data_IF_903216452871
#
_entry.id   IF_903216452871
#
_cell.length_a   1.000
_cell.length_b   1.000
_cell.length_c   1.000
_cell.angle_alpha   90.00
_cell.angle_beta   90.00
_cell.angle_gamma   90.00
#
_symmetry.space_group_name_H-M   'P 1'
#
loop_
_entity.id
_entity.type
_entity.pdbx_description
1 polymer ?
#
# COMPACT_ATOMS: atom_id res chain seq x y z
N UNK A 1 -20.97 7.30 3.43
CA UNK A 1 -21.54 6.24 3.81
C UNK A 1 -20.11 4.95 3.40
N UNK A 2 -19.28 4.80 4.21
CA UNK A 2 -18.31 3.73 3.90
C UNK A 2 -18.28 2.82 4.68
N UNK A 3 -18.88 1.95 4.10
CA UNK A 3 -18.99 0.45 4.70
C UNK A 3 -17.46 -0.48 4.85
N UNK A 4 -16.71 -0.47 5.85
CA UNK A 4 -16.22 -1.64 6.44
C UNK A 4 -16.25 -3.01 5.96
N UNK A 5 -15.31 -4.19 5.51
CA UNK A 5 -15.74 -5.10 6.41
C UNK A 5 -14.19 -5.95 5.89
N UNK A 6 -13.53 -6.80 7.38
CA UNK A 6 -12.28 -6.73 7.56
C UNK A 6 -12.87 -8.69 7.36
N UNK A 7 -11.54 -9.19 7.71
CA UNK A 7 -11.46 -10.81 7.07
C UNK A 7 -12.14 -11.80 8.16
N UNK A 8 -12.65 -12.78 7.39
CA UNK A 8 -12.57 -13.87 8.03
C UNK A 8 -12.82 -15.51 7.40
N UNK A 9 -12.15 -15.94 6.82
CA UNK A 9 -11.47 -17.70 7.20
C UNK A 9 -12.17 -18.77 6.23
N UNK A 10 -11.16 -19.43 6.00
CA UNK A 10 -11.14 -21.05 4.86
C UNK A 10 -12.06 -21.74 5.20
N UNK A 11 -13.09 -22.41 4.65
CA UNK A 11 -12.43 -24.16 4.96
C UNK A 11 -13.11 -24.84 2.89
N UNK A 12 -12.65 -26.14 3.14
CA UNK A 12 -12.27 -26.89 1.85
C UNK A 12 -13.42 -27.84 0.77
N UNK A 13 -13.45 -28.20 -0.19
CA UNK A 13 -13.12 -29.57 -0.93
C UNK A 13 -14.27 -29.90 -2.10
N UNK A 14 -14.64 -30.16 -3.06
CA UNK A 14 -13.39 -31.01 -3.79
C UNK A 14 -14.05 -31.78 -4.61
N UNK A 15 -13.42 -31.72 -6.00
CA UNK A 15 -13.84 -32.72 -7.00
C UNK A 15 -14.89 -32.58 -7.69
N UNK A 16 -14.68 -33.43 -9.00
CA UNK A 16 -14.00 -33.95 -10.05
C UNK A 16 -14.48 -33.98 -11.42
N UNK A 17 -13.78 -33.54 -12.81
CA UNK A 17 -14.03 -35.13 -14.18
C UNK A 17 -12.91 -34.46 -14.91
N UNK A 18 -12.29 -34.42 -15.36
CA UNK A 18 -11.95 -35.75 -16.08
C UNK A 18 -12.17 -34.85 -18.38
N UNK A 19 -11.02 -34.72 -18.49
CA UNK A 19 -10.55 -34.94 -20.05
C UNK A 19 -11.18 -34.74 -21.16
N UNK A 20 -10.49 -34.74 -21.91
CA UNK A 20 -10.18 -34.29 -23.13
C UNK A 20 -9.27 -34.04 -24.32
N UNK A 21 -8.44 -34.71 -24.69
CA UNK A 21 -7.37 -34.82 -25.12
C UNK A 21 -7.26 -34.49 -27.10
N UNK A 22 -6.55 -33.77 -27.66
CA UNK A 22 -6.60 -34.31 -28.93
C UNK A 22 -5.01 -32.54 -29.58
N UNK A 23 -4.17 -33.77 -30.13
CA UNK A 23 -2.97 -32.75 -30.25
C UNK A 23 -3.36 -31.67 -31.56
N UNK A 24 -2.83 -30.49 -30.94
CA UNK A 24 -2.20 -29.67 -31.90
C UNK A 24 -1.39 -29.33 -32.26
N UNK A 25 -0.19 -29.68 -33.32
CA UNK A 25 0.95 -29.23 -33.37
C UNK A 25 0.50 -27.43 -33.52
N UNK A 26 1.55 -27.09 -32.51
CA UNK A 26 1.21 -25.57 -32.50
C UNK A 26 3.09 -24.97 -32.47
N UNK A 27 3.33 -24.80 -33.90
CA UNK A 27 4.76 -23.99 -34.42
C UNK A 27 4.82 -23.29 -32.95
N UNK A 28 6.78 -23.33 -32.64
CA UNK A 28 6.41 -21.95 -31.31
C UNK A 28 6.76 -20.73 -32.26
N UNK A 29 5.48 -19.94 -31.91
CA UNK A 29 5.79 -19.02 -31.63
C UNK A 29 6.14 -18.01 -30.44
N UNK A 30 7.88 -18.04 -30.80
CA UNK A 30 8.81 -17.24 -29.44
C UNK A 30 8.43 -16.01 -29.21
N UNK A 31 7.15 -15.91 -28.49
CA UNK A 31 6.63 -15.29 -27.52
C UNK A 31 7.64 -14.85 -26.55
N UNK A 32 8.53 -14.13 -26.40
CA UNK A 32 9.38 -13.45 -25.01
C UNK A 32 8.48 -12.84 -24.13
N UNK A 33 8.85 -13.87 -23.07
CA UNK A 33 8.54 -14.45 -21.52
C UNK A 33 8.08 -12.80 -21.34
N UNK A 34 6.69 -12.46 -21.43
CA UNK A 34 5.79 -11.46 -20.70
C UNK A 34 6.69 -10.03 -19.57
N UNK A 35 7.62 -9.55 -21.05
CA UNK A 35 8.24 -8.12 -20.18
C UNK A 35 6.66 -7.08 -19.64
N UNK A 36 5.62 -7.11 -20.10
CA UNK A 36 4.54 -6.31 -19.81
C UNK A 36 3.97 -6.56 -18.40
N UNK A 37 4.76 -7.51 -17.59
CA UNK A 37 4.21 -7.86 -16.10
C UNK A 37 4.92 -6.66 -15.11
N UNK A 38 6.07 -6.63 -15.60
CA UNK A 38 7.02 -5.37 -14.76
C UNK A 38 7.06 -4.16 -14.83
N UNK A 39 6.16 -3.45 -15.45
CA UNK A 39 6.33 -2.09 -15.98
C UNK A 39 5.29 -1.56 -14.97
N UNK A 40 5.26 -0.46 -14.62
CA UNK A 40 3.87 0.83 -14.34
C UNK A 40 4.15 1.94 -15.69
N UNK A 41 2.92 2.41 -16.10
CA UNK A 41 2.92 2.63 -17.57
C UNK A 41 3.05 4.00 -17.48
N UNK A 42 3.76 4.72 -18.79
CA UNK A 42 4.32 6.44 -18.14
C UNK A 42 2.97 6.66 -19.31
N UNK A 43 1.91 7.07 -18.57
CA UNK A 43 0.50 7.61 -18.94
C UNK A 43 0.50 8.56 -19.46
N UNK A 44 1.70 10.00 -19.63
CA UNK A 44 1.93 10.94 -19.83
C UNK A 44 2.71 10.96 -21.46
N UNK A 45 2.59 9.83 -21.98
CA UNK A 45 3.60 9.46 -23.20
C UNK A 45 2.32 8.69 -24.11
N UNK A 46 1.28 8.94 -23.66
CA UNK A 46 -0.03 8.39 -24.63
C UNK A 46 -0.10 9.07 -25.34
N UNK A 47 -0.64 8.94 -26.69
CA UNK A 47 -1.12 10.08 -28.08
C UNK A 47 -2.07 10.91 -27.18
N UNK A 48 -2.21 12.03 -27.72
CA UNK A 48 -3.12 13.22 -26.71
C UNK A 48 -4.60 12.75 -27.71
N UNK A 49 -4.91 12.20 -28.44
CA UNK A 49 -5.90 11.59 -29.18
C UNK A 49 -6.48 10.51 -28.38
N UNK A 50 -5.89 9.32 -27.90
CA UNK A 50 -6.04 8.86 -26.48
C UNK A 50 -6.93 9.15 -25.11
N UNK A 51 -6.25 10.61 -24.90
CA UNK A 51 -6.27 10.95 -23.94
C UNK A 51 -7.57 12.03 -24.20
N UNK A 52 -7.79 12.24 -25.39
CA UNK A 52 -9.16 13.27 -25.77
C UNK A 52 -10.03 11.94 -25.88
N UNK A 53 -10.04 10.98 -26.53
CA UNK A 53 -11.16 9.78 -27.13
C UNK A 53 -11.57 9.25 -25.17
N UNK A 54 -10.75 9.21 -24.38
CA UNK A 54 -10.82 8.58 -22.94
C UNK A 54 -11.74 9.55 -22.14
N UNK A 55 -11.52 10.73 -22.26
CA UNK A 55 -12.40 12.11 -21.63
C UNK A 55 -13.17 12.19 -22.16
N UNK A 56 -13.75 12.16 -23.54
CA UNK A 56 -14.74 12.04 -24.37
C UNK A 56 -15.89 11.18 -23.70
N UNK A 57 -15.09 9.77 -23.82
CA UNK A 57 -16.11 8.04 -23.37
C UNK A 57 -16.55 8.34 -21.60
N UNK A 58 -15.70 8.52 -20.88
CA UNK A 58 -15.71 8.57 -19.26
C UNK A 58 -15.57 9.44 -18.11
N UNK A 59 -16.10 10.10 -17.35
CA UNK A 59 -16.03 10.87 -16.41
C UNK A 59 -14.76 10.79 -15.42
N UNK A 60 -14.94 9.08 -15.55
CA UNK A 60 -13.57 8.89 -14.49
C UNK A 60 -12.69 8.23 -15.17
N UNK A 61 -12.37 9.01 -16.44
CA UNK A 61 -10.56 8.73 -17.29
C UNK A 61 -9.74 8.73 -16.52
N UNK A 62 -9.60 9.97 -15.17
CA UNK A 62 -8.54 10.05 -14.63
C UNK A 62 -8.18 9.17 -13.76
N UNK A 63 -9.46 9.26 -12.57
CA UNK A 63 -9.25 7.91 -11.60
C UNK A 63 -9.31 7.05 -12.28
N UNK A 64 -9.77 5.98 -13.06
CA UNK A 64 -9.48 4.56 -13.70
C UNK A 64 -8.01 4.69 -13.74
N UNK A 65 -6.96 5.66 -14.27
CA UNK A 65 -5.42 5.64 -14.68
C UNK A 65 -5.23 5.97 -13.56
N UNK A 66 -5.50 6.20 -12.16
CA UNK A 66 -4.99 6.20 -11.17
C UNK A 66 -4.61 4.73 -10.53
N UNK A 67 -6.31 4.08 -10.61
CA UNK A 67 -6.86 2.81 -10.08
C UNK A 67 -5.86 1.75 -11.14
N UNK A 68 -5.99 1.64 -12.16
CA UNK A 68 -4.97 1.10 -13.33
C UNK A 68 -3.54 0.93 -12.73
N UNK A 69 -2.67 2.85 -12.52
CA UNK A 69 -1.44 2.85 -11.99
C UNK A 69 -0.79 2.07 -10.69
N UNK A 70 -1.68 1.96 -9.72
CA UNK A 70 -1.76 1.62 -8.28
C UNK A 70 -1.77 0.01 -8.52
N UNK A 71 -2.61 -0.90 -9.62
CA UNK A 71 -2.61 -2.31 -9.57
C UNK A 71 -1.31 -2.71 -10.13
N UNK A 72 -0.41 -1.53 -11.51
CA UNK A 72 0.62 -1.91 -12.06
C UNK A 72 2.08 -1.54 -10.85
N UNK A 73 1.95 -0.77 -10.42
CA UNK A 73 2.72 -0.57 -9.39
C UNK A 73 3.00 -1.16 -8.12
N UNK A 74 1.89 -2.30 -7.34
CA UNK A 74 1.85 -3.02 -6.37
C UNK A 74 2.40 -4.49 -7.22
N UNK A 75 2.26 -4.75 -8.40
CA UNK A 75 2.48 -5.73 -9.22
C UNK A 75 3.83 -5.73 -9.76
N UNK A 76 4.40 -4.72 -9.40
CA UNK A 76 5.86 -4.38 -9.91
C UNK A 76 7.03 -4.24 -9.25
N UNK A 77 7.85 -4.49 -9.68
CA UNK A 77 9.32 -4.53 -8.93
C UNK A 77 9.90 -2.87 -8.70
N UNK A 78 8.91 -1.73 -8.89
CA UNK A 78 9.16 -0.49 -9.27
C UNK A 78 8.72 0.27 -7.67
N UNK A 79 9.78 1.18 -7.02
CA UNK A 79 9.78 2.21 -6.12
C UNK A 79 9.56 3.78 -6.67
N UNK A 80 9.30 4.38 -5.86
CA UNK A 80 9.73 5.76 -6.22
C UNK A 80 10.58 6.35 -6.21
N UNK A 81 11.42 7.07 -7.05
CA UNK A 81 12.15 7.92 -6.95
C UNK A 81 12.55 8.97 -5.75
N UNK A 82 11.54 9.15 -5.86
CA UNK A 82 11.26 10.55 -4.65
C UNK A 82 11.16 9.64 -3.31
N UNK A 83 12.13 10.64 -2.13
CA UNK A 83 11.58 9.58 -0.92
C UNK A 83 13.13 9.34 -0.30
N UNK A 84 13.05 9.06 1.28
CA UNK A 84 14.26 8.81 2.07
C UNK A 84 14.82 7.48 1.84
N UNK A 85 15.22 7.33 0.70
CA UNK A 85 16.00 5.65 -0.04
C UNK A 85 17.50 5.51 1.20
N UNK A 86 17.94 6.06 2.14
CA UNK A 86 18.91 6.28 2.77
C UNK A 86 18.09 5.12 4.11
N UNK A 87 16.99 5.59 4.31
CA UNK A 87 16.33 5.28 5.44
C UNK A 87 15.20 3.70 4.32
N UNK A 88 15.06 3.66 3.46
CA UNK A 88 14.46 2.47 3.12
C UNK A 88 15.70 1.42 2.97
N UNK A 89 17.07 1.97 2.95
CA UNK A 89 18.22 0.98 2.93
C UNK A 89 18.82 0.20 3.93
N UNK A 90 17.88 0.69 5.51
CA UNK A 90 18.75 0.78 6.80
C UNK A 90 17.35 -0.49 7.03
N UNK A 91 16.57 -0.37 6.56
CA UNK A 91 15.25 -1.54 6.29
C UNK A 91 15.40 -2.62 5.65
N UNK A 92 16.59 -2.64 4.54
CA UNK A 92 17.17 -3.55 3.84
C UNK A 92 16.46 -3.88 2.18
N UNK A 93 16.12 -2.87 2.11
CA UNK A 93 15.85 -2.20 0.62
C UNK A 93 16.98 -1.95 -0.20
N UNK A 94 16.94 -2.60 -1.80
CA UNK A 94 17.92 -2.34 -2.33
C UNK A 94 17.51 -1.49 -3.90
N UNK A 95 17.80 -0.44 -4.09
CA UNK A 95 17.81 0.47 -4.78
C UNK A 95 18.87 0.07 -6.31
N UNK A 96 18.11 -0.16 -7.01
CA UNK A 96 18.82 -0.56 -8.43
C UNK A 96 18.79 0.79 -9.19
N UNK A 97 18.70 0.30 -10.46
CA UNK A 97 18.63 1.22 -11.87
C UNK A 97 17.55 1.99 -11.89
N UNK A 98 17.41 3.59 -12.00
CA UNK A 98 16.68 4.41 -12.57
C UNK A 98 15.84 3.29 -13.84
N UNK A 99 14.54 3.75 -14.33
CA UNK A 99 13.69 3.31 -14.96
C UNK A 99 14.50 4.08 -16.72
N UNK A 100 14.39 3.61 -17.36
CA UNK A 100 14.28 4.25 -18.56
C UNK A 100 13.26 5.01 -18.55
N UNK A 101 13.18 6.21 -19.08
CA UNK A 101 12.14 6.97 -19.73
C UNK A 101 11.22 7.18 -18.93
N UNK A 102 11.46 6.92 -17.42
CA UNK A 102 10.22 7.23 -16.63
C UNK A 102 11.05 7.54 -15.19
N UNK A 103 11.34 8.62 -15.16
CA UNK A 103 12.09 9.20 -13.94
C UNK A 103 11.29 9.22 -12.76
N UNK A 104 10.10 8.99 -12.38
CA UNK A 104 9.62 8.47 -11.50
C UNK A 104 10.03 7.30 -10.33
N UNK A 105 10.34 6.87 -11.20
CA UNK A 105 10.22 5.35 -10.41
C UNK A 105 12.05 4.80 -11.18
N UNK A 106 12.32 3.86 -9.79
CA UNK A 106 13.83 3.11 -9.99
C UNK A 106 13.28 1.75 -9.75
N UNK A 107 14.05 0.81 -10.30
CA UNK A 107 14.17 -0.63 -9.99
C UNK A 107 14.55 -1.14 -8.20
N UNK A 108 13.93 -1.86 -7.75
CA UNK A 108 14.37 -1.67 -6.16
C UNK A 108 13.61 -3.09 -5.66
N UNK A 109 14.69 -3.91 -4.91
CA UNK A 109 14.13 -5.57 -4.26
C UNK A 109 13.73 -5.18 -3.10
N UNK A 110 13.16 -5.61 -2.50
CA UNK A 110 12.17 -5.56 -1.39
C UNK A 110 12.74 -6.74 -0.44
N UNK A 111 13.50 -6.12 1.10
CA UNK A 111 13.32 -7.49 2.40
C UNK A 111 13.08 -8.57 1.95
N UNK A 112 13.57 -9.53 2.66
CA UNK A 112 13.09 -10.98 2.38
C UNK A 112 11.40 -11.03 2.67
N UNK A 113 10.26 -11.71 2.40
CA UNK A 113 9.10 -11.71 2.96
C UNK A 113 8.51 -10.86 3.07
N UNK A 114 8.96 -9.31 2.85
CA UNK A 114 8.10 -8.18 2.85
C UNK A 114 7.20 -8.11 1.57
N UNK A 115 5.90 -7.45 1.39
CA UNK A 115 4.92 -7.56 0.26
C UNK A 115 4.40 -6.05 0.14
N UNK A 116 4.02 -5.62 -1.39
CA UNK A 116 3.04 -4.82 -1.77
C UNK A 116 1.94 -4.85 -1.54
N UNK A 117 1.08 -3.91 -1.34
CA UNK A 117 -0.41 -4.24 -1.13
C UNK A 117 -1.16 -2.51 -1.59
N UNK A 118 -1.89 -2.76 -1.99
CA UNK A 118 -3.28 -1.91 -2.31
C UNK A 118 -3.34 -1.20 -1.22
N UNK A 119 -4.01 0.02 -1.07
CA UNK A 119 -4.97 0.89 -0.20
C UNK A 119 -6.00 1.14 -0.97
N UNK A 120 -7.41 1.42 -0.08
CA UNK A 120 -8.16 1.55 -0.57
C UNK A 120 -8.48 3.09 -1.42
N UNK A 121 -7.49 3.86 -0.82
CA UNK A 121 -7.29 4.93 -1.82
C UNK A 121 -6.81 4.62 -3.11
N UNK A 122 -7.26 5.32 -4.46
CA UNK A 122 -6.55 4.76 -5.98
C UNK A 122 -5.10 4.83 -6.20
N UNK A 123 -4.53 6.02 -5.44
CA UNK A 123 -3.32 6.49 -5.41
C UNK A 123 -2.21 6.17 -4.27
N UNK A 124 -2.95 5.64 -3.21
CA UNK A 124 -1.97 5.11 -2.56
C UNK A 124 -1.70 3.83 -2.35
N UNK A 125 -0.53 3.02 -1.92
CA UNK A 125 -0.33 1.76 -1.57
C UNK A 125 1.02 1.50 -0.39
N UNK A 126 1.13 0.20 -0.08
CA UNK A 126 2.11 0.31 1.18
C UNK A 126 2.81 -0.88 0.97
N UNK A 127 3.83 -0.81 1.62
CA UNK A 127 4.86 -2.11 1.79
C UNK A 127 4.46 -2.30 3.10
N UNK A 128 4.68 -3.80 3.57
CA UNK A 128 4.17 -4.96 4.92
C UNK A 128 5.09 -5.72 4.98
N UNK A 129 5.77 -5.38 6.41
CA UNK A 129 6.90 -6.13 7.00
C UNK A 129 6.30 -7.61 6.72
N UNK A 130 7.10 -8.66 7.36
CA UNK A 130 6.79 -10.30 7.22
C UNK A 130 6.19 -10.45 8.52
N UNK A 131 5.68 -9.15 9.36
CA UNK A 131 4.58 -9.25 10.35
C UNK A 131 2.95 -8.74 9.97
N UNK A 132 3.00 -8.20 9.04
CA UNK A 132 2.10 -7.51 7.90
C UNK A 132 1.85 -6.10 8.74
N UNK A 133 2.76 -5.48 8.69
CA UNK A 133 3.01 -4.29 9.65
C UNK A 133 3.31 -3.46 8.40
N UNK A 134 2.64 -2.50 8.12
CA UNK A 134 3.25 -0.82 7.30
C UNK A 134 4.26 -0.29 7.62
N UNK A 135 5.05 -0.07 6.49
CA UNK A 135 6.96 0.08 7.09
C UNK A 135 6.91 1.58 5.35
N UNK A 136 6.53 1.67 4.33
CA UNK A 136 6.50 2.37 3.60
C UNK A 136 5.06 2.82 3.26
N UNK A 137 4.60 3.95 2.68
CA UNK A 137 3.27 4.75 2.54
C UNK A 137 3.95 4.71 0.63
N UNK A 138 3.08 4.31 -0.19
CA UNK A 138 3.42 4.97 -1.41
C UNK A 138 2.23 5.40 -2.67
N UNK A 139 2.92 6.77 -2.63
CA UNK A 139 1.63 7.74 -3.53
C UNK A 139 2.31 7.22 -4.69
N UNK A 140 1.23 6.94 -5.52
CA UNK A 140 1.45 6.94 -7.13
C UNK A 140 -0.05 7.46 -7.97
N UNK A 141 0.16 9.15 -8.73
CA UNK A 141 -1.02 9.38 -9.50
C UNK A 141 -0.51 8.98 -10.48
N UNK A 142 -1.29 7.93 -11.47
CA UNK A 142 -1.25 7.95 -12.95
C UNK A 142 -2.02 8.51 -13.76
N UNK A 143 -2.56 10.07 -13.18
CA UNK A 143 -3.04 10.96 -14.20
C UNK A 143 -2.22 11.64 -14.99
N UNK A 144 -2.42 11.53 -16.91
CA UNK A 144 -1.31 12.02 -17.10
C UNK A 144 -0.76 13.28 -17.72
N UNK A 145 -1.73 14.57 -17.01
CA UNK A 145 -1.62 15.84 -16.96
C UNK A 145 -0.76 16.09 -15.68
N UNK A 146 -0.88 15.28 -14.62
CA UNK A 146 0.43 15.20 -13.38
C UNK A 146 0.24 14.11 -12.58
N UNK A 147 0.82 13.18 -13.16
CA UNK A 147 1.97 12.44 -12.76
C UNK A 147 2.73 12.79 -11.33
N UNK A 148 3.16 12.16 -10.71
CA UNK A 148 3.80 11.83 -9.77
C UNK A 148 3.85 10.95 -8.83
N UNK A 149 4.99 10.77 -7.71
CA UNK A 149 5.19 9.23 -7.44
C UNK A 149 6.16 9.92 -6.44
N UNK A 150 5.97 9.37 -4.92
CA UNK A 150 6.79 9.12 -4.04
C UNK A 150 6.53 8.51 -2.61
N UNK A 151 7.50 7.98 -1.95
CA UNK A 151 6.97 7.61 -0.55
C UNK A 151 7.47 7.90 1.19
N UNK A 152 6.55 7.63 1.66
CA UNK A 152 7.17 7.65 3.18
C UNK A 152 7.04 6.42 3.74
N UNK A 153 8.52 6.67 4.93
CA UNK A 153 7.75 6.02 5.83
C UNK A 153 7.13 6.39 7.06
N UNK A 154 6.56 4.70 7.19
CA UNK A 154 5.44 4.83 8.15
C UNK A 154 5.93 4.59 9.67
N UNK A 155 5.78 5.54 10.84
CA UNK A 155 5.60 5.48 12.03
C UNK A 155 4.65 4.50 12.69
N UNK A 156 5.20 2.90 12.55
CA UNK A 156 3.83 1.85 13.07
C UNK A 156 3.55 2.30 14.27
N UNK A 157 3.82 2.84 15.07
CA UNK A 157 3.28 2.62 16.23
C UNK A 157 2.20 3.47 16.32
N UNK A 158 2.86 4.97 15.71
CA UNK A 158 1.89 5.94 15.32
C UNK A 158 0.39 5.52 14.41
N UNK A 159 0.61 4.73 13.44
CA UNK A 159 -0.06 4.55 12.74
C UNK A 159 -1.54 3.54 13.09
N UNK A 160 -1.05 2.72 13.57
CA UNK A 160 -1.99 1.75 14.86
C UNK A 160 -2.69 2.60 15.48
N UNK A 161 -2.04 3.53 16.30
CA UNK A 161 -2.90 4.44 17.29
C UNK A 161 -3.42 5.20 16.86
N UNK A 162 -3.12 6.16 15.33
CA UNK A 162 -3.61 6.69 14.49
C UNK A 162 -5.79 6.06 13.86
N UNK A 163 -5.45 5.42 13.66
CA UNK A 163 -6.61 4.45 12.87
C UNK A 163 -7.33 4.07 14.33
N UNK A 164 -7.13 3.77 15.41
CA UNK A 164 -8.34 3.56 16.33
C UNK A 164 -8.68 5.05 16.33
N UNK A 165 -7.94 5.89 16.84
CA UNK A 165 -8.30 7.26 17.35
C UNK A 165 -9.18 7.80 15.83
N UNK A 166 -8.99 7.81 14.88
CA UNK A 166 -9.99 8.57 13.93
C UNK A 166 -11.14 7.66 13.43
N UNK A 167 -11.29 6.03 14.07
CA UNK A 167 -12.14 5.63 13.83
C UNK A 167 -13.72 6.11 14.66
N UNK A 168 -14.85 5.91 14.52
CA UNK A 168 -15.78 5.78 15.12
C UNK A 168 -15.96 4.89 15.95
N UNK A 169 -15.99 3.16 15.80
CA UNK A 169 -15.93 1.92 16.85
C UNK A 169 -15.37 2.64 17.88
N UNK A 170 -15.74 1.37 18.85
CA UNK A 170 -15.48 1.58 20.03
C UNK A 170 -13.84 1.34 20.41
N UNK A 171 -12.95 2.00 21.52
CA UNK A 171 -11.59 1.83 21.53
C UNK A 171 -11.53 0.92 22.12
N UNK A 172 -10.13 0.31 21.15
CA UNK A 172 -9.97 -1.21 22.15
C UNK A 172 -8.56 -1.16 21.43
N UNK A 173 -7.56 -2.01 22.54
CA UNK A 173 -6.35 -2.08 21.66
C UNK A 173 -6.77 -3.02 20.77
N UNK A 174 -6.08 -2.54 19.36
CA UNK A 174 -6.12 -3.22 18.09
C UNK A 174 -4.80 -4.55 18.27
N UNK A 175 -4.98 -5.60 17.49
CA UNK A 175 -4.43 -6.73 17.77
C UNK A 175 -2.98 -6.75 17.43
N UNK A 176 -2.68 -5.94 16.26
CA UNK A 176 -1.57 -5.65 16.00
C UNK A 176 -0.63 -4.72 16.48
N UNK A 177 -0.96 -4.66 17.95
CA UNK A 177 -0.48 -4.06 18.78
C UNK A 177 0.41 -5.23 19.75
N UNK A 178 0.09 -5.96 19.81
CA UNK A 178 1.04 -7.30 20.26
C UNK A 178 2.06 -7.39 19.86
N UNK A 179 2.08 -7.32 18.04
CA UNK A 179 3.15 -7.38 17.06
C UNK A 179 4.04 -6.37 17.27
N UNK A 180 3.90 -5.12 17.62
CA UNK A 180 5.07 -4.38 17.91
C UNK A 180 6.39 -4.59 18.52
N UNK A 181 7.25 -4.29 18.32
CA UNK A 181 8.63 -4.19 19.33
C UNK A 181 8.59 -2.98 20.16
N UNK A 182 9.26 -3.15 21.36
CA UNK A 182 8.82 -2.23 22.43
C UNK A 182 9.52 -0.81 22.00
N UNK A 183 9.98 -0.24 20.80
CA UNK A 183 10.33 1.30 20.62
C UNK A 183 9.15 1.38 19.75
N UNK A 184 8.23 0.57 18.62
CA UNK A 184 7.15 0.85 18.30
C UNK A 184 6.51 1.31 19.10
N UNK A 185 5.96 0.56 20.30
CA UNK A 185 4.76 0.56 20.41
C UNK A 185 4.98 2.00 21.86
N UNK A 186 6.52 2.17 22.10
CA UNK A 186 7.03 3.44 23.07
C UNK A 186 6.19 5.02 21.73
N UNK A 187 6.23 4.54 20.34
CA UNK A 187 6.30 5.65 19.23
C UNK A 187 4.78 5.93 19.73
N UNK A 188 3.98 4.82 19.45
CA UNK A 188 2.84 4.42 19.59
C UNK A 188 2.01 5.11 21.04
N UNK A 189 2.92 4.92 21.71
CA UNK A 189 2.09 6.09 23.19
C UNK A 189 2.00 7.27 23.38
N UNK A 190 3.62 7.58 23.02
CA UNK A 190 4.30 8.75 22.67
C UNK A 190 3.03 10.09 21.46
N UNK A 191 2.47 8.99 20.39
CA UNK A 191 1.62 9.55 19.33
C UNK A 191 0.54 10.01 20.15
N UNK A 192 -0.03 8.96 20.78
CA UNK A 192 -1.44 9.06 21.52
C UNK A 192 -1.29 9.82 22.91
N UNK A 193 -0.46 10.58 23.07
CA UNK A 193 -0.08 11.01 24.00
C UNK A 193 -0.07 12.63 23.50
N UNK A 194 0.32 13.09 22.66
CA UNK A 194 0.47 14.51 21.82
C UNK A 194 -1.40 14.76 21.73
N UNK A 195 -2.24 13.45 20.84
CA UNK A 195 -3.14 13.50 20.78
C UNK A 195 -3.90 13.71 22.05
N UNK A 196 -3.93 13.37 22.75
CA UNK A 196 -4.67 13.64 24.34
C UNK A 196 -4.17 15.13 25.18
N UNK A 197 -3.44 15.61 24.34
CA UNK A 197 -3.12 17.04 24.96
C UNK A 197 -3.36 17.55 23.60
N UNK A 198 -4.11 17.39 22.41
CA UNK A 198 -4.10 18.05 21.42
C UNK A 198 -5.94 19.01 21.65
N UNK A 199 -5.80 19.74 22.04
CA UNK A 199 -7.17 20.73 22.56
C UNK A 199 -7.92 21.38 21.15
N UNK A 200 -7.67 20.81 19.14
CA UNK A 200 -8.10 21.36 18.38
C UNK A 200 -9.39 20.36 18.27
N UNK A 201 -9.09 19.33 18.65
CA UNK A 201 -10.20 18.03 18.47
C UNK A 201 -10.36 17.33 19.50
N UNK A 202 -11.56 17.60 20.27
CA UNK A 202 -12.22 17.33 21.56
C UNK A 202 -12.20 15.76 21.36
N UNK A 203 -12.95 14.83 19.98
CA UNK A 203 -13.20 13.45 19.86
C UNK A 203 -12.15 12.63 20.00
N UNK A 204 -10.78 13.13 19.30
CA UNK A 204 -9.93 12.84 18.93
C UNK A 204 -9.07 12.90 20.45
N UNK A 205 -8.73 13.80 20.82
CA UNK A 205 -8.23 13.52 22.71
C UNK A 205 -9.01 13.04 23.58
N UNK A 206 -10.19 12.58 23.97
CA UNK A 206 -11.09 11.66 24.33
C UNK A 206 -10.84 10.72 23.92
N UNK A 207 -10.31 9.84 23.10
CA UNK A 207 -10.68 8.82 22.60
C UNK A 207 -8.95 8.28 22.62
N UNK A 208 -8.03 9.44 22.71
CA UNK A 208 -6.79 8.73 23.09
C UNK A 208 -6.14 8.73 24.53
N UNK A 209 -7.29 9.33 25.57
CA UNK A 209 -7.24 9.25 26.27
C UNK A 209 -7.53 7.81 26.99
N UNK A 210 -8.42 7.64 26.30
CA UNK A 210 -9.16 5.93 26.50
C UNK A 210 -8.17 5.17 26.47
N UNK A 211 -7.71 5.21 24.84
CA UNK A 211 -6.52 4.52 24.47
C UNK A 211 -5.35 4.13 25.65
N UNK A 212 -4.75 4.89 26.09
CA UNK A 212 -3.39 5.13 26.95
C UNK A 212 -4.07 4.54 28.47
N UNK A 213 -5.30 4.32 28.74
CA UNK A 213 -5.74 4.31 30.06
C UNK A 213 -5.65 2.61 29.83
N UNK A 214 -6.21 2.02 28.79
CA UNK A 214 -6.31 0.64 27.77
C UNK A 214 -5.38 0.67 27.92
N UNK A 215 -4.11 0.64 27.64
CA UNK A 215 -2.67 0.13 27.25
C UNK A 215 -1.64 0.21 28.81
N UNK A 216 -2.19 1.42 29.86
CA UNK A 216 -1.85 1.08 31.04
C UNK A 216 -2.02 -0.22 31.47
N UNK A 217 -3.19 -0.51 31.51
CA UNK A 217 -3.84 -1.32 32.44
C UNK A 217 -3.38 -3.04 31.68
N UNK A 218 -3.24 -3.09 30.44
CA UNK A 218 -2.55 -4.25 29.94
C UNK A 218 -0.97 -4.51 30.00
N UNK A 219 -0.22 -4.04 30.08
CA UNK A 219 1.30 -3.32 30.30
C UNK A 219 1.60 -2.56 31.61
N UNK A 220 1.47 -3.25 32.46
CA UNK A 220 2.07 -2.24 33.90
C UNK A 220 3.43 -2.61 33.77
N UNK A 221 3.93 -1.48 34.10
CA UNK A 221 5.55 -1.06 33.96
C UNK A 221 6.34 -2.20 34.74
#
# INVERSE_FOLDING_TARGET
MRNRRFWQRFTSRAASKVEQTHPHTNTADERTPNQHARSVENTSRRPAADHLAGLMASDSYGPDMETAGQAQLVASELLPAAGDWAALERFGFIKKTPVAEDNLFVEAILPEGWRRERDDHPMWSKVLDTRGLPRVSIFYKAAFYDRDAFFTLVDVGAEIVGEVIVDDAPVVIPAEWSLLTKEERTQGRRHAQRLASDDWDEHKQRRAQELLELLAQAEPE
#
